data_IF_678227552852
#
_entry.id   IF_678227552852
#
_cell.length_a   1.000
_cell.length_b   1.000
_cell.length_c   1.000
_cell.angle_alpha   90.00
_cell.angle_beta   90.00
_cell.angle_gamma   90.00
#
_symmetry.space_group_name_H-M   'P 1'
#
loop_
_entity.id
_entity.type
_entity.pdbx_description
1 polymer ?
#
# COMPACT_ATOMS: atom_id res chain seq x y z
N UNK A 1 -12.84 7.12 -1.90
CA UNK A 1 -13.71 5.23 -1.76
C UNK A 1 -14.04 4.58 -3.02
N UNK A 2 -14.18 3.70 -3.78
CA UNK A 2 -14.35 3.23 -4.78
C UNK A 2 -13.41 2.68 -6.16
N UNK A 3 -12.24 3.09 -5.63
CA UNK A 3 -10.49 3.23 -6.41
C UNK A 3 -10.39 1.71 -6.83
N UNK A 4 -10.62 1.03 -5.84
CA UNK A 4 -10.03 -0.30 -5.90
C UNK A 4 -10.71 -1.02 -7.27
N UNK A 5 -11.96 -0.51 -8.01
CA UNK A 5 -12.46 -0.97 -8.90
C UNK A 5 -12.09 -0.43 -10.02
N UNK A 6 -10.81 0.88 -10.06
CA UNK A 6 -10.15 0.80 -11.14
C UNK A 6 -8.94 0.51 -11.89
N UNK A 7 -8.13 1.01 -12.50
CA UNK A 7 -6.69 0.86 -12.69
C UNK A 7 -5.63 0.71 -11.41
N UNK A 8 -4.50 -0.02 -11.04
CA UNK A 8 -3.86 0.40 -10.34
C UNK A 8 -2.80 1.50 -10.95
N UNK A 9 -3.00 2.48 -10.23
CA UNK A 9 -2.23 3.85 -10.28
C UNK A 9 -0.68 3.55 -10.08
N UNK A 10 -0.10 4.26 -11.12
CA UNK A 10 1.50 4.67 -10.82
C UNK A 10 2.14 4.55 -9.42
N UNK A 11 3.07 4.19 -9.42
CA UNK A 11 4.23 4.21 -7.82
C UNK A 11 5.72 4.33 -8.64
N UNK A 12 6.13 4.33 -9.39
CA UNK A 12 7.54 5.05 -10.00
C UNK A 12 7.41 6.48 -10.25
N UNK A 13 8.63 7.01 -9.64
CA UNK A 13 8.84 7.93 -10.17
C UNK A 13 10.68 7.80 -10.58
N UNK A 14 10.89 8.41 -12.37
CA UNK A 14 12.09 8.20 -12.61
C UNK A 14 12.59 6.63 -13.45
N UNK A 15 11.22 6.33 -13.19
CA UNK A 15 11.31 4.65 -13.85
C UNK A 15 11.45 3.92 -12.50
N UNK A 16 11.95 4.23 -11.54
CA UNK A 16 11.47 3.16 -10.38
C UNK A 16 10.72 3.24 -9.43
N UNK A 17 10.38 2.63 -8.70
CA UNK A 17 9.08 2.10 -7.68
C UNK A 17 9.63 3.19 -6.13
N UNK A 18 8.90 3.80 -6.01
CA UNK A 18 8.81 4.69 -5.00
C UNK A 18 7.94 4.78 -3.66
N UNK A 19 6.69 3.86 -4.24
CA UNK A 19 5.56 3.47 -3.61
C UNK A 19 4.79 4.71 -3.10
N UNK A 20 4.91 5.92 -3.90
CA UNK A 20 4.09 6.88 -3.87
C UNK A 20 3.48 7.27 -5.31
N UNK A 21 2.04 7.73 -5.36
CA UNK A 21 1.39 8.38 -6.26
C UNK A 21 1.86 9.86 -6.81
N UNK A 22 2.07 9.89 -8.12
CA UNK A 22 1.88 11.26 -8.83
C UNK A 22 0.33 11.71 -9.15
N UNK A 23 -0.42 12.34 -8.02
CA UNK A 23 -1.67 12.34 -8.40
C UNK A 23 -1.98 13.83 -8.99
N UNK A 24 -0.93 14.83 -9.29
CA UNK A 24 -1.46 15.35 -11.25
C UNK A 24 -1.44 14.56 -11.90
N UNK A 25 -1.05 13.95 -12.08
CA UNK A 25 -1.42 12.35 -13.64
C UNK A 25 -2.26 11.79 -12.81
N UNK A 26 -2.76 11.80 -11.84
CA UNK A 26 -3.29 10.16 -11.64
C UNK A 26 -4.99 10.65 -11.53
N UNK A 27 -5.67 10.13 -12.91
CA UNK A 27 -7.24 10.33 -12.52
C UNK A 27 -7.71 10.18 -11.03
N UNK A 28 -7.66 10.50 -10.08
CA UNK A 28 -8.22 10.24 -8.73
C UNK A 28 -8.66 11.49 -8.48
N UNK A 29 -10.16 11.37 -7.81
CA UNK A 29 -10.61 12.77 -7.50
C UNK A 29 -10.53 12.70 -5.78
N UNK A 30 -9.60 13.90 -5.35
CA UNK A 30 -9.47 14.00 -3.89
C UNK A 30 -10.82 14.34 -3.42
N UNK A 31 -11.45 15.11 -3.91
CA UNK A 31 -12.83 15.55 -3.24
C UNK A 31 -13.60 14.66 -2.84
N UNK A 32 -13.56 13.22 -2.87
CA UNK A 32 -14.12 12.03 -2.50
C UNK A 32 -13.21 11.67 -1.72
N UNK A 33 -11.92 11.92 -0.90
CA UNK A 33 -11.24 11.43 -0.40
C UNK A 33 -11.96 11.22 1.21
N UNK A 34 -11.72 10.69 2.25
CA UNK A 34 -12.69 10.11 3.33
C UNK A 34 -11.85 9.91 4.28
N UNK A 35 -11.31 10.95 5.92
CA UNK A 35 -10.65 10.44 6.65
C UNK A 35 -11.34 9.18 7.21
N UNK A 36 -10.20 8.49 7.53
CA UNK A 36 -10.47 6.94 8.64
C UNK A 36 -10.01 7.22 9.48
N UNK A 37 -10.69 7.49 10.70
CA UNK A 37 -10.66 7.59 11.95
C UNK A 37 -11.12 6.63 12.92
N UNK A 38 -10.20 6.51 13.83
CA UNK A 38 -10.93 5.47 15.29
C UNK A 38 -10.00 5.66 16.69
N UNK A 39 -10.70 4.55 17.68
CA UNK A 39 -10.00 4.86 18.85
C UNK A 39 -9.27 3.50 19.23
N UNK A 40 -8.52 3.67 20.22
CA UNK A 40 -7.56 2.83 20.44
C UNK A 40 -8.62 0.95 20.10
N UNK A 41 -8.03 -0.08 19.22
CA UNK A 41 -8.79 -1.32 19.21
C UNK A 41 -10.13 -0.91 18.21
N UNK A 42 -10.05 -0.09 17.28
CA UNK A 42 -10.55 0.63 16.04
C UNK A 42 -9.87 -0.16 14.93
N UNK A 43 -10.30 -0.37 14.30
CA UNK A 43 -9.80 -1.67 12.93
C UNK A 43 -10.19 -1.11 11.48
N UNK A 44 -9.79 -1.02 10.23
CA UNK A 44 -10.01 -0.47 9.22
C UNK A 44 -9.63 -1.62 8.03
N UNK A 45 -10.36 -1.87 7.26
CA UNK A 45 -10.27 -3.09 5.82
C UNK A 45 -10.46 -2.36 4.69
N UNK A 46 -9.67 -2.66 3.99
CA UNK A 46 -9.80 -2.00 2.75
C UNK A 46 -9.00 -3.16 1.55
N UNK A 47 -9.61 -3.10 0.30
CA UNK A 47 -9.14 -3.90 -0.32
C UNK A 47 -7.53 -3.14 -0.89
N UNK A 48 -6.36 -3.92 -1.16
CA UNK A 48 -5.25 -3.76 -1.59
C UNK A 48 -4.83 -2.43 -2.54
N UNK A 49 -5.81 -2.52 -3.63
CA UNK A 49 -5.84 -1.44 -5.19
C UNK A 49 -6.99 -0.22 -4.05
N UNK A 50 -7.22 -0.23 -2.93
CA UNK A 50 -7.76 1.58 -2.57
C UNK A 50 -6.88 2.13 -2.45
N UNK A 51 -7.04 3.39 -3.12
CA UNK A 51 -6.11 4.58 -2.89
C UNK A 51 -6.12 4.89 -1.40
N UNK A 52 -5.01 4.92 -0.92
CA UNK A 52 -5.35 5.32 0.25
C UNK A 52 -3.95 6.12 0.58
N UNK A 53 -3.73 6.74 1.97
CA UNK A 53 -2.39 7.53 2.04
C UNK A 53 -2.61 8.31 3.47
N UNK A 54 -1.35 8.46 4.07
CA UNK A 54 -1.57 9.00 6.03
C UNK A 54 -1.04 10.37 5.83
N UNK A 55 -2.17 11.32 6.41
CA UNK A 55 -2.30 12.38 6.64
C UNK A 55 -1.01 12.64 7.59
N UNK A 56 -0.06 13.71 7.74
CA UNK A 56 0.92 13.70 8.67
C UNK A 56 0.53 14.45 10.00
N UNK A 57 1.47 13.64 11.00
CA UNK A 57 0.63 13.35 12.00
C UNK A 57 0.93 14.69 12.91
N UNK A 58 -0.01 15.60 13.34
CA UNK A 58 0.36 16.93 14.30
C UNK A 58 0.29 16.83 15.68
N UNK A 59 -0.30 15.54 16.24
CA UNK A 59 -0.13 15.85 17.74
C UNK A 59 1.66 15.69 18.11
N UNK A 60 1.78 16.01 19.50
CA UNK A 60 3.08 15.89 19.87
C UNK A 60 3.03 14.10 20.29
N UNK A 61 1.92 13.80 20.27
CA UNK A 61 1.83 11.94 20.38
C UNK A 61 2.30 11.16 19.46
N UNK A 62 3.47 9.72 19.54
CA UNK A 62 3.64 9.23 18.18
C UNK A 62 2.27 7.98 18.12
N UNK A 63 1.68 8.39 16.14
CA UNK A 63 0.84 7.04 16.22
C UNK A 63 1.00 6.33 15.33
N UNK A 64 0.94 5.19 16.32
CA UNK A 64 1.60 3.68 16.30
C UNK A 64 0.08 3.49 14.98
N UNK A 65 0.66 2.30 14.19
CA UNK A 65 -0.42 1.72 13.02
C UNK A 65 0.21 0.35 12.97
N UNK A 66 -0.74 -0.80 13.55
CA UNK A 66 0.11 -2.25 13.05
C UNK A 66 -1.30 -2.52 11.57
N UNK A 67 -0.12 -3.21 10.67
CA UNK A 67 -0.56 -3.70 9.51
C UNK A 67 -0.51 -4.88 8.94
N UNK A 68 -2.06 -5.93 8.79
CA UNK A 68 -1.76 -6.81 8.20
C UNK A 68 -2.13 -7.42 7.05
N UNK A 69 -1.13 -7.95 6.24
CA UNK A 69 -1.85 -7.93 4.73
C UNK A 69 -2.44 -9.81 4.57
N UNK A 70 -3.43 -9.97 4.32
CA UNK A 70 -4.22 -10.75 3.96
C UNK A 70 -4.55 -11.33 2.55
N UNK A 71 -4.40 -12.45 1.97
CA UNK A 71 -5.05 -12.83 0.48
C UNK A 71 -5.37 -14.21 0.92
N UNK A 72 -6.54 -14.72 -0.49
CA UNK A 72 -6.55 -15.95 -0.57
C UNK A 72 -5.81 -17.09 -0.34
N UNK A 73 -5.92 -18.02 -0.43
CA UNK A 73 -5.17 -19.23 -0.53
C UNK A 73 -4.66 -19.55 -2.27
N UNK A 74 -5.51 -19.17 -2.78
CA UNK A 74 -5.19 -18.80 -4.00
C UNK A 74 -4.80 -17.74 -5.15
N UNK A 75 -4.41 -17.14 -4.05
CA UNK A 75 -3.57 -15.35 -4.75
C UNK A 75 -2.29 -15.86 -4.15
N UNK A 76 -1.79 -16.31 -5.28
CA UNK A 76 -0.20 -16.28 -5.07
C UNK A 76 0.40 -15.07 -5.32
N UNK A 77 1.76 -14.98 -4.60
CA UNK A 77 3.04 -13.93 -4.84
C UNK A 77 3.28 -14.09 -6.23
N UNK A 78 2.86 -13.05 -7.53
CA UNK A 78 3.85 -13.12 -8.28
C UNK A 78 5.47 -12.81 -8.44
N UNK A 79 5.82 -12.54 -7.51
CA UNK A 79 7.13 -12.20 -7.12
C UNK A 79 7.93 -13.28 -6.23
N UNK A 80 7.46 -14.37 -6.41
CA UNK A 80 7.52 -15.57 -5.85
C UNK A 80 7.46 -15.77 -4.35
N UNK A 81 7.50 -17.17 -3.86
CA UNK A 81 7.42 -16.93 -2.74
C UNK A 81 8.90 -16.72 -1.29
N UNK A 82 8.99 -15.53 -1.04
CA UNK A 82 10.25 -15.29 -0.24
C UNK A 82 10.68 -16.47 0.83
N UNK A 83 10.00 -16.83 1.71
CA UNK A 83 10.26 -17.39 2.69
C UNK A 83 10.00 -19.38 1.94
N UNK A 84 10.11 -19.78 0.98
CA UNK A 84 9.60 -21.33 0.10
C UNK A 84 8.40 -21.34 0.39
N UNK A 85 7.88 -22.70 -0.04
CA UNK A 85 6.83 -23.42 0.56
C UNK A 85 6.28 -23.43 1.55
N UNK A 86 7.07 -24.21 2.35
CA UNK A 86 6.76 -24.60 3.92
C UNK A 86 5.98 -23.20 4.66
N UNK A 87 6.90 -21.81 4.33
CA UNK A 87 6.52 -20.60 4.78
C UNK A 87 5.17 -20.14 4.11
N UNK A 88 5.34 -20.32 3.10
CA UNK A 88 3.57 -19.88 2.41
C UNK A 88 2.89 -20.60 3.59
N UNK A 89 2.93 -21.76 3.60
CA UNK A 89 1.91 -23.19 4.50
C UNK A 89 1.55 -21.92 5.92
N UNK A 90 3.21 -21.92 6.70
CA UNK A 90 2.74 -21.66 8.11
C UNK A 90 1.97 -20.26 7.83
N UNK A 91 1.91 -19.66 7.02
CA UNK A 91 1.22 -18.01 7.12
C UNK A 91 -0.06 -18.30 7.00
N UNK A 92 -0.55 -19.84 6.68
CA UNK A 92 -1.91 -20.24 6.55
C UNK A 92 -3.37 -19.80 7.74
N UNK A 93 -4.07 -18.35 7.59
CA UNK A 93 -4.83 -18.11 9.12
C UNK A 93 -6.20 -18.81 9.16
N UNK A 94 -6.42 -19.60 8.03
CA UNK A 94 -7.40 -20.76 8.30
C UNK A 94 -7.68 -21.13 6.75
N UNK A 95 -8.50 -22.59 7.10
CA UNK A 95 -8.77 -22.91 5.66
C UNK A 95 -7.73 -24.11 5.26
N UNK A 96 -7.36 -24.43 3.99
CA UNK A 96 -6.97 -25.44 3.28
C UNK A 96 -6.04 -24.65 2.19
N UNK A 97 -4.52 -25.24 2.01
CA UNK A 97 -3.59 -24.08 1.07
C UNK A 97 -4.12 -24.93 -0.54
N UNK A 98 -3.51 -24.09 -1.56
CA UNK A 98 -3.69 -24.88 -2.69
C UNK A 98 -2.44 -24.63 -3.68
N UNK A 99 -1.98 -25.32 -4.12
CA UNK A 99 -0.79 -25.41 -5.30
C UNK A 99 -1.76 -24.70 -6.77
N UNK A 100 -2.71 -25.05 -6.65
CA UNK A 100 -3.44 -24.10 -7.97
C UNK A 100 -3.74 -22.58 -7.60
N UNK A 101 -2.80 -21.36 -8.59
CA UNK A 101 -3.34 -20.78 -8.10
C UNK A 101 -4.62 -20.22 -9.14
N UNK A 102 -5.47 -18.88 -8.85
CA UNK A 102 -6.68 -18.30 -9.42
C UNK A 102 -5.50 -17.41 -10.12
N UNK A 103 -6.16 -17.09 -11.32
CA UNK A 103 -5.94 -16.70 -12.25
C UNK A 103 -6.96 -15.41 -12.42
N UNK A 104 -6.84 -14.24 -12.66
CA UNK A 104 -7.96 -13.28 -12.80
C UNK A 104 -6.94 -12.31 -14.02
N UNK A 105 -8.46 -11.30 -14.73
CA UNK A 105 -7.63 -10.51 -15.33
C UNK A 105 -8.10 -9.39 -14.22
N UNK A 106 -7.00 -8.87 -14.33
CA UNK A 106 -6.59 -8.21 -13.22
C UNK A 106 -5.36 -6.45 -13.39
N UNK A 107 -5.61 -5.27 -13.42
CA UNK A 107 -4.12 -4.62 -13.62
C UNK A 107 -3.23 -4.58 -12.70
N UNK A 108 -2.14 -5.66 -13.03
CA UNK A 108 -1.04 -5.45 -11.92
C UNK A 108 -0.13 -4.16 -13.00
N UNK A 109 0.65 -3.76 -11.42
CA UNK A 109 1.85 -3.11 -11.76
C UNK A 109 3.30 -4.13 -11.09
N UNK A 110 3.99 -4.47 -11.51
CA UNK A 110 5.18 -4.77 -10.92
C UNK A 110 5.95 -3.75 -10.08
N UNK A 111 6.19 -3.63 -8.57
CA UNK A 111 7.23 -2.77 -8.24
C UNK A 111 8.51 -2.82 -8.68
N UNK A 112 8.60 -2.84 -9.83
CA UNK A 112 9.98 -3.23 -10.20
C UNK A 112 10.23 -2.09 -11.44
N UNK A 113 11.10 -1.38 -11.85
CA UNK A 113 12.11 -1.45 -11.42
C UNK A 113 12.22 -1.25 -9.78
N UNK A 114 13.00 -1.41 -8.74
CA UNK A 114 13.37 -1.52 -7.61
C UNK A 114 13.48 0.04 -7.10
N UNK A 115 13.25 0.16 -5.84
CA UNK A 115 13.29 1.19 -5.92
C UNK A 115 15.19 2.02 -5.25
N UNK A 116 15.63 3.01 -6.04
CA UNK A 116 17.13 3.15 -5.71
C UNK A 116 17.10 3.91 -4.33
N UNK A 117 16.72 3.83 -3.33
CA UNK A 117 16.71 3.64 -1.83
C UNK A 117 16.07 2.89 -1.07
N UNK A 118 16.82 1.91 -1.14
CA UNK A 118 16.36 0.72 0.06
C UNK A 118 15.51 1.37 1.73
N UNK A 119 14.90 0.21 2.26
CA UNK A 119 14.57 0.46 3.55
C UNK A 119 13.43 0.57 3.63
N UNK A 120 13.08 1.66 4.61
CA UNK A 120 11.30 2.06 4.96
C UNK A 120 9.95 2.28 3.82
N UNK A 121 9.72 2.55 3.69
CA UNK A 121 8.73 2.91 2.78
C UNK A 121 8.54 4.40 2.87
N UNK A 122 8.93 4.83 3.72
CA UNK A 122 8.98 6.36 3.88
C UNK A 122 10.42 6.86 3.31
N UNK A 123 11.53 6.00 3.89
CA UNK A 123 13.02 6.20 2.83
C UNK A 123 12.27 6.26 1.38
N UNK A 124 11.89 5.55 0.61
CA UNK A 124 11.51 5.17 -0.52
C UNK A 124 10.56 6.10 -1.48
N UNK A 125 10.14 6.77 -0.27
CA UNK A 125 8.85 7.99 -0.79
C UNK A 125 9.48 9.79 -0.65
N UNK A 126 11.18 9.73 -0.12
CA UNK A 126 11.67 11.01 -0.29
C UNK A 126 12.31 11.57 -1.52
N UNK A 127 12.07 10.43 -2.33
CA UNK A 127 12.43 10.95 -3.80
C UNK A 127 11.22 11.56 -4.57
N UNK A 128 9.82 11.60 -3.87
CA UNK A 128 8.39 12.13 -4.41
C UNK A 128 8.68 13.65 -4.30
N UNK A 129 8.15 14.14 -5.32
CA UNK A 129 8.48 15.25 -5.75
C UNK A 129 7.05 16.54 -5.87
N UNK A 130 6.06 15.64 -5.10
CA UNK A 130 4.97 16.13 -4.49
C UNK A 130 3.82 15.48 -3.60
N UNK A 131 3.53 16.48 -2.65
CA UNK A 131 2.90 16.22 -1.77
C UNK A 131 1.62 16.56 -1.46
N UNK A 132 1.01 15.86 -0.80
CA UNK A 132 -0.57 16.15 -1.53
C UNK A 132 -1.59 16.31 -0.68
N UNK A 133 -0.90 15.82 1.15
CA UNK A 133 -1.81 16.58 1.95
C UNK A 133 -1.05 17.68 2.72
N UNK A 134 -1.48 18.38 3.16
CA UNK A 134 -0.99 19.45 4.21
C UNK A 134 0.35 19.26 4.91
N UNK A 135 1.30 19.90 5.20
CA UNK A 135 2.27 19.81 5.48
C UNK A 135 2.52 20.60 6.47
N UNK A 136 2.64 20.86 7.81
CA UNK A 136 3.00 21.67 8.95
C UNK A 136 4.81 21.34 9.21
N UNK A 137 5.45 22.13 8.71
CA UNK A 137 7.10 22.13 9.12
C UNK A 137 7.64 22.11 10.18
N UNK A 138 6.23 22.88 11.39
CA UNK A 138 6.88 23.33 12.61
C UNK A 138 6.08 21.33 13.62
N UNK A 139 4.90 21.09 12.69
CA UNK A 139 4.76 20.34 13.68
C UNK A 139 5.76 18.86 14.00
N UNK A 140 6.40 18.68 15.06
CA UNK A 140 7.17 18.08 15.18
C UNK A 140 7.21 16.59 14.88
N UNK A 141 8.52 15.72 14.83
CA UNK A 141 7.88 14.71 14.41
C UNK A 141 7.65 13.28 15.28
#
# INVERSE_FOLDING_TARGET
PGSHRGPTHDHHQDGHFCGAMNLASADVDLSQAEMILGRAGACSFHHVRTVHGSAQNRSADTRRLLLYEVAAADAWPLMGLRDGFDGFEANMLAGTSTTAPRIVDCPVRMPLPAPKRGGSIYESQTVVHARYFDFNPDAGA
#
